data_IF_721218378365
#
_entry.id   IF_721218378365
#
_cell.length_a   1.000
_cell.length_b   1.000
_cell.length_c   1.000
_cell.angle_alpha   90.00
_cell.angle_beta   90.00
_cell.angle_gamma   90.00
#
_symmetry.space_group_name_H-M   'P 1'
#
loop_
_entity.id
_entity.type
_entity.pdbx_description
1 polymer ?
#
# COMPACT_ATOMS: atom_id res chain seq x y z
N UNK A 1 -4.12 1.02 3.18
CA UNK A 1 -4.38 0.12 3.54
C UNK A 1 -3.93 -1.08 4.03
N UNK A 2 -2.43 -1.43 3.36
CA UNK A 2 -1.82 -2.56 3.89
C UNK A 2 -1.19 -2.42 4.73
N UNK A 3 -0.30 -1.31 5.28
CA UNK A 3 0.31 -1.12 6.07
C UNK A 3 -0.49 -0.73 7.38
N UNK A 4 -1.62 -0.06 7.67
CA UNK A 4 -2.62 -0.74 9.06
C UNK A 4 -2.86 -1.68 8.98
N UNK A 5 -3.51 -2.76 8.18
CA UNK A 5 -3.83 -3.89 8.21
C UNK A 5 -2.74 -4.47 8.78
N UNK A 6 -1.63 -4.89 8.36
CA UNK A 6 -0.35 -5.17 8.35
C UNK A 6 0.23 -4.90 10.11
N UNK A 7 -0.21 -3.68 10.75
CA UNK A 7 0.35 -3.73 12.27
C UNK A 7 -0.93 -4.07 12.85
N UNK A 8 -2.27 -4.48 12.54
CA UNK A 8 -3.48 -4.11 13.27
C UNK A 8 -3.46 -5.80 14.74
N UNK A 9 -2.48 -6.35 14.14
CA UNK A 9 -2.08 -7.41 15.24
C UNK A 9 -0.59 -7.55 16.06
N UNK A 10 -0.25 -6.47 15.97
CA UNK A 10 1.22 -6.20 16.56
C UNK A 10 1.05 -5.60 17.64
N UNK A 11 2.06 -6.34 18.73
CA UNK A 11 1.59 -5.44 19.95
C UNK A 11 2.30 -4.44 20.36
N UNK A 12 1.83 -3.49 21.04
CA UNK A 12 2.04 -2.19 20.90
C UNK A 12 3.54 -1.66 21.34
N UNK A 13 4.12 -2.95 22.26
CA UNK A 13 5.90 -3.22 22.42
C UNK A 13 6.44 -2.96 20.98
N UNK A 14 6.27 -3.95 20.09
CA UNK A 14 6.98 -4.17 18.77
C UNK A 14 6.61 -3.39 17.74
N UNK A 15 5.00 -2.15 18.19
CA UNK A 15 4.64 -1.71 16.45
C UNK A 15 5.58 -0.40 16.18
N UNK A 16 6.21 0.04 17.21
CA UNK A 16 7.31 1.07 16.67
C UNK A 16 8.53 0.45 15.25
N UNK A 17 8.72 -0.39 16.29
CA UNK A 17 9.76 -1.46 15.25
C UNK A 17 9.51 -2.17 13.89
N UNK A 18 8.48 -2.70 14.38
CA UNK A 18 7.53 -2.93 12.65
C UNK A 18 7.31 -2.06 11.78
N UNK A 19 6.62 -1.44 12.42
CA UNK A 19 6.55 -0.26 11.57
C UNK A 19 7.65 0.48 10.60
N UNK A 20 8.79 0.33 11.76
CA UNK A 20 10.01 1.22 11.13
C UNK A 20 10.46 -0.14 9.88
N UNK A 21 10.61 -1.25 10.32
CA UNK A 21 11.30 -1.73 9.25
C UNK A 21 10.69 -2.19 8.35
N UNK A 22 8.82 -2.34 8.22
CA UNK A 22 7.96 -2.48 7.04
C UNK A 22 8.10 -0.66 6.41
N UNK A 23 8.66 -0.02 6.61
CA UNK A 23 9.31 0.95 6.03
C UNK A 23 10.16 1.34 4.63
N UNK A 24 10.95 0.50 4.86
CA UNK A 24 12.19 0.01 4.17
C UNK A 24 11.81 -0.56 2.98
N UNK A 25 10.88 -1.26 3.49
CA UNK A 25 10.17 -2.12 1.82
C UNK A 25 9.36 -0.61 0.47
N UNK A 26 8.78 0.15 1.50
CA UNK A 26 8.27 1.25 0.20
C UNK A 26 9.01 2.24 -0.32
N UNK A 27 9.51 2.51 1.10
CA UNK A 27 10.53 3.31 0.63
C UNK A 27 12.65 3.20 -0.15
N UNK A 28 12.53 1.78 -0.82
CA UNK A 28 13.60 1.36 -1.24
C UNK A 28 13.91 1.49 -2.34
N UNK A 29 14.67 2.15 -2.94
CA UNK A 29 14.70 2.81 -4.34
C UNK A 29 14.42 1.69 -5.33
N UNK A 30 14.20 0.30 -5.50
CA UNK A 30 13.45 -0.34 -6.84
C UNK A 30 13.09 -1.80 -6.08
N UNK A 31 12.01 -2.43 -7.16
CA UNK A 31 11.31 -3.13 -6.71
C UNK A 31 12.41 -4.12 -6.26
N UNK A 32 13.41 -4.13 -6.57
CA UNK A 32 14.60 -5.35 -6.49
C UNK A 32 14.65 -5.63 -5.02
N UNK A 33 15.01 -3.79 -4.71
CA UNK A 33 15.79 -4.05 -3.36
C UNK A 33 14.60 -3.89 -1.97
N UNK A 34 13.66 -3.61 -2.67
CA UNK A 34 11.97 -3.91 -2.00
C UNK A 34 11.65 -5.45 -1.68
N UNK A 35 12.13 -6.25 -2.25
CA UNK A 35 12.01 -7.64 -2.38
C UNK A 35 13.23 -8.07 -1.19
N UNK A 36 14.16 -7.53 -1.51
CA UNK A 36 14.98 -8.36 -0.14
C UNK A 36 14.61 -7.47 1.46
N UNK A 37 14.18 -5.86 0.88
CA UNK A 37 13.61 -5.76 2.77
C UNK A 37 12.59 -6.72 2.91
N UNK A 38 11.96 -6.80 1.99
CA UNK A 38 10.66 -8.28 2.29
C UNK A 38 11.25 -8.99 2.84
N UNK A 39 12.20 -10.18 2.15
CA UNK A 39 12.60 -11.00 2.77
C UNK A 39 13.31 -10.61 4.22
N UNK A 40 13.95 -9.45 4.86
CA UNK A 40 14.49 -9.05 5.72
C UNK A 40 13.51 -9.07 6.74
N UNK A 41 12.38 -8.32 6.41
CA UNK A 41 11.50 -8.14 7.31
C UNK A 41 10.81 -9.61 7.43
N UNK A 42 10.51 -10.57 6.26
CA UNK A 42 10.22 -11.97 6.73
C UNK A 42 11.03 -12.33 7.73
N UNK A 43 12.58 -12.49 7.36
CA UNK A 43 12.99 -13.10 8.44
C UNK A 43 13.06 -13.17 9.73
N UNK A 44 13.09 -11.44 9.93
CA UNK A 44 12.96 -10.82 11.49
C UNK A 44 11.28 -10.81 12.41
N UNK A 45 10.29 -10.57 11.65
CA UNK A 45 8.91 -10.92 11.55
C UNK A 45 7.95 -12.21 11.60
N UNK A 46 8.13 -13.12 10.61
CA UNK A 46 7.36 -14.14 10.10
C UNK A 46 7.18 -14.81 10.94
N UNK A 47 8.11 -15.37 12.15
CA UNK A 47 7.70 -16.30 13.04
C UNK A 47 6.59 -15.78 13.61
N UNK A 48 6.20 -14.97 14.13
CA UNK A 48 5.54 -13.72 15.00
C UNK A 48 4.14 -13.29 14.42
N UNK A 49 4.48 -12.82 13.24
CA UNK A 49 3.58 -12.38 12.65
C UNK A 49 3.24 -12.55 10.69
N UNK A 50 2.99 -14.00 10.85
CA UNK A 50 2.88 -14.71 9.63
C UNK A 50 1.89 -14.01 8.56
N UNK A 51 0.36 -13.81 8.97
CA UNK A 51 0.14 -13.08 8.58
C UNK A 51 0.19 -11.93 7.78
N UNK A 52 0.65 -10.58 8.50
CA UNK A 52 1.87 -9.97 7.57
C UNK A 52 2.31 -9.93 6.35
N UNK A 53 3.64 -11.20 6.17
CA UNK A 53 3.99 -11.64 5.40
C UNK A 53 3.56 -12.19 4.84
N UNK A 54 2.20 -13.02 4.64
CA UNK A 54 1.55 -13.35 3.60
C UNK A 54 0.40 -13.02 3.00
N UNK A 55 0.18 -11.95 3.48
CA UNK A 55 -0.91 -10.72 3.17
C UNK A 55 0.57 -10.03 2.09
N UNK A 56 1.77 -9.03 2.36
CA UNK A 56 2.34 -8.70 1.31
C UNK A 56 2.83 -9.64 0.10
N UNK A 57 2.98 -10.71 0.32
CA UNK A 57 3.85 -11.54 -0.49
C UNK A 57 2.58 -12.00 -1.49
N UNK A 58 1.33 -11.95 -0.90
CA UNK A 58 0.03 -12.26 -1.99
C UNK A 58 -0.57 -11.62 -2.84
N UNK A 59 -0.08 -9.83 -1.90
CA UNK A 59 -0.58 -8.83 -2.83
C UNK A 59 1.10 -8.14 -3.54
N UNK A 60 1.96 -8.87 -3.41
CA UNK A 60 3.54 -7.99 -3.93
C UNK A 60 3.47 -7.51 -5.35
N UNK A 61 2.99 -8.18 -6.40
CA UNK A 61 2.73 -7.50 -7.41
C UNK A 61 1.58 -6.11 -8.02
N UNK A 62 0.66 -6.18 -7.01
CA UNK A 62 -0.80 -5.02 -6.78
C UNK A 62 0.15 -3.74 -5.89
N UNK A 63 1.27 -4.26 -4.81
CA UNK A 63 1.89 -3.09 -4.02
C UNK A 63 3.04 -2.91 -4.58
N UNK A 64 3.76 -3.20 -5.97
CA UNK A 64 4.99 -3.23 -6.33
C UNK A 64 5.13 -2.03 -7.36
N UNK A 65 3.50 -2.03 -8.31
CA UNK A 65 3.37 -1.27 -9.40
C UNK A 65 3.73 0.32 -9.06
N UNK A 66 3.64 0.45 -7.91
CA UNK A 66 4.13 2.40 -8.32
C UNK A 66 5.61 2.76 -8.09
N UNK A 67 6.47 1.53 -7.84
CA UNK A 67 7.87 1.80 -8.94
C UNK A 67 7.91 2.12 -10.23
N UNK A 68 7.11 1.47 -10.89
CA UNK A 68 6.89 2.41 -12.64
C UNK A 68 6.77 3.75 -12.34
N UNK A 69 6.79 4.45 -11.49
CA UNK A 69 6.73 5.74 -11.32
C UNK A 69 8.05 6.70 -10.86
N UNK A 70 7.93 7.67 -11.60
CA UNK A 70 9.04 8.88 -10.66
C UNK A 70 8.84 9.26 -8.89
N UNK A 71 10.33 8.76 -8.15
CA UNK A 71 10.55 8.81 -6.95
C UNK A 71 9.70 9.77 -6.43
N UNK A 72 9.66 11.02 -7.32
CA UNK A 72 9.23 12.56 -6.09
C UNK A 72 7.38 12.12 -6.52
N UNK A 73 6.55 10.99 -7.36
CA UNK A 73 5.25 10.77 -7.11
C UNK A 73 5.46 9.22 -6.10
N UNK A 74 6.13 8.46 -6.01
CA UNK A 74 6.04 7.70 -4.89
C UNK A 74 5.75 8.22 -3.88
N UNK A 75 7.13 8.93 -3.35
CA UNK A 75 6.33 9.40 -2.01
C UNK A 75 4.77 10.29 -1.77
N UNK A 76 4.64 10.88 -2.77
CA UNK A 76 3.14 11.11 -2.89
C UNK A 76 2.21 9.96 -2.45
N UNK A 77 2.48 8.51 -3.10
CA UNK A 77 1.49 7.52 -3.34
C UNK A 77 1.61 6.67 -1.69
N UNK A 78 2.73 7.14 -1.50
CA UNK A 78 3.27 5.61 0.34
C UNK A 78 2.81 7.09 1.44
N UNK A 79 2.78 8.12 1.07
CA UNK A 79 2.54 9.52 2.13
C UNK A 79 1.09 9.86 1.78
N UNK A 80 0.27 9.46 1.04
CA UNK A 80 -1.26 9.94 0.67
C UNK A 80 -2.42 8.96 1.04
N UNK A 81 -2.47 8.66 2.52
CA UNK A 81 -3.87 7.38 1.88
C UNK A 81 -5.08 8.32 1.37
N UNK A 82 -4.67 8.74 0.04
CA UNK A 82 -5.11 9.33 -1.40
C UNK A 82 -5.65 8.35 -1.47
N UNK A 83 -5.20 7.25 -1.58
CA UNK A 83 -6.17 5.85 -2.29
C UNK A 83 -7.75 5.47 -1.50
N UNK A 84 -7.19 5.48 -0.60
CA UNK A 84 -8.64 5.03 0.74
C UNK A 84 -9.33 6.54 0.91
N UNK A 85 -8.93 7.78 0.28
CA UNK A 85 -9.89 8.95 0.90
C UNK A 85 -10.42 9.00 -0.48
N UNK A 86 -10.06 8.91 -1.77
CA UNK A 86 -10.06 8.49 -3.24
C UNK A 86 -11.23 7.69 -3.24
N UNK A 87 -11.18 6.30 -3.06
CA UNK A 87 -12.21 5.12 -2.91
C UNK A 87 -13.30 5.58 -1.83
N UNK A 88 -12.86 6.30 -1.12
CA UNK A 88 -14.31 7.08 -0.12
C UNK A 88 -15.07 7.84 -0.59
N UNK A 89 -14.34 8.94 -1.44
CA UNK A 89 -14.75 10.07 -2.91
C UNK A 89 -15.54 9.29 -3.61
N UNK A 90 -14.62 8.27 -4.45
CA UNK A 90 -15.50 7.85 -5.85
C UNK A 90 -16.54 7.17 -5.44
N UNK A 91 -17.03 6.06 -3.98
CA UNK A 91 -18.12 5.41 -3.40
C UNK A 91 -19.39 6.31 -3.21
N UNK A 92 -18.87 7.59 -2.73
CA UNK A 92 -19.66 8.51 -2.69
C UNK A 92 -20.10 9.66 -3.88
N UNK A 93 -19.47 9.61 -4.93
CA UNK A 93 -20.00 10.05 -5.92
C UNK A 93 -20.80 9.12 -6.82
N UNK A 94 -20.06 7.68 -7.18
CA UNK A 94 -21.11 6.85 -7.52
C UNK A 94 -22.29 6.44 -7.23
N UNK A 95 -22.46 6.83 -5.67
CA UNK A 95 -23.61 5.96 -5.08
C UNK A 95 -24.84 6.79 -6.14
N UNK A 96 -24.83 7.87 -6.66
CA UNK A 96 -26.14 8.65 -7.09
C UNK A 96 -25.90 8.53 -8.65
N UNK A 97 -25.08 7.72 -9.00
CA UNK A 97 -25.07 7.77 -11.02
C UNK A 97 -25.12 6.33 -11.48
N UNK A 98 -26.68 6.08 -11.85
CA UNK A 98 -27.29 4.21 -12.25
C UNK A 98 -27.02 4.24 -13.78
N UNK A 99 -26.34 5.12 -14.40
CA UNK A 99 -26.02 4.65 -15.60
C UNK A 99 -25.72 5.94 -16.07
N UNK A 100 -23.77 5.90 -16.94
CA UNK A 100 -23.16 6.78 -18.03
C UNK A 100 -23.53 5.92 -19.07
N UNK A 101 -23.87 6.92 -19.96
CA UNK A 101 -24.55 7.43 -21.25
C UNK A 101 -23.19 7.48 -22.65
N UNK A 102 -22.18 7.85 -22.28
CA UNK A 102 -21.27 7.44 -22.93
C UNK A 102 -19.59 8.71 -22.53
N UNK A 103 -18.38 8.03 -23.42
CA UNK A 103 -17.05 8.11 -22.71
C UNK A 103 -16.85 9.59 -23.29
N UNK A 104 -17.51 10.62 -23.70
CA UNK A 104 -16.57 12.11 -23.32
C UNK A 104 -17.07 13.24 -22.23
N UNK A 105 -17.29 12.27 -21.08
CA UNK A 105 -17.70 13.32 -20.22
C UNK A 105 -16.76 13.40 -18.84
N UNK A 106 -15.48 12.53 -18.93
CA UNK A 106 -14.74 12.18 -18.45
C UNK A 106 -13.04 13.17 -18.18
N UNK A 107 -13.74 13.85 -18.91
CA UNK A 107 -12.20 15.20 -18.97
C UNK A 107 -12.55 16.33 -18.74
N UNK A 108 -13.56 16.95 -18.37
CA UNK A 108 -13.63 18.08 -17.50
C UNK A 108 -14.52 18.09 -16.06
N UNK A 109 -13.70 17.62 -15.20
CA UNK A 109 -14.47 18.93 -13.98
C UNK A 109 -13.04 18.32 -12.48
#
# INVERSE_FOLDING_TARGET
HQISNSCRYVVWKEKKEFTADLKNIYNAPTKEAAEIELDNFEQKWGAKYPYAIRSWRNNWEELTVFFDFPVEIRKIIYTTNLIENLNGKIRKYTKNQLSFPNDDALKKS
#
